data_IF_578727235982
#
_entry.id   IF_578727235982
#
_cell.length_a   1.000
_cell.length_b   1.000
_cell.length_c   1.000
_cell.angle_alpha   90.00
_cell.angle_beta   90.00
_cell.angle_gamma   90.00
#
_symmetry.space_group_name_H-M   'P 1'
#
loop_
_entity.id
_entity.type
_entity.pdbx_description
1 polymer ?
#
# COMPACT_ATOMS: atom_id res chain seq x y z
N UNK A 1 -26.77 -27.18 11.48
CA UNK A 1 -26.05 -26.25 12.61
C UNK A 1 -25.07 -27.40 13.37
N UNK A 2 -25.41 -28.76 13.48
CA UNK A 2 -24.99 -29.29 14.37
C UNK A 2 -23.22 -30.12 14.01
N UNK A 3 -23.08 -29.81 12.62
CA UNK A 3 -22.27 -30.75 11.61
C UNK A 3 -20.97 -29.63 11.60
N UNK A 4 -21.42 -28.07 11.64
CA UNK A 4 -20.32 -26.85 11.70
C UNK A 4 -19.39 -26.92 13.60
N UNK A 5 -19.98 -27.42 14.70
CA UNK A 5 -20.04 -27.69 16.07
C UNK A 5 -18.79 -28.64 16.37
N UNK A 6 -19.04 -29.66 15.50
CA UNK A 6 -18.25 -30.86 15.31
C UNK A 6 -17.01 -30.92 14.33
N UNK A 7 -16.83 -29.85 13.54
CA UNK A 7 -15.67 -29.73 12.81
C UNK A 7 -14.93 -28.39 13.83
N UNK A 8 -15.64 -27.29 14.02
CA UNK A 8 -14.95 -26.50 15.03
C UNK A 8 -14.19 -27.32 16.30
N UNK A 9 -14.78 -28.08 16.63
CA UNK A 9 -14.12 -28.49 17.90
C UNK A 9 -13.28 -29.61 17.76
N UNK A 10 -12.99 -30.31 16.76
CA UNK A 10 -11.97 -31.14 15.78
C UNK A 10 -10.66 -30.28 15.32
N UNK A 11 -11.47 -29.39 14.49
CA UNK A 11 -9.94 -28.60 14.01
C UNK A 11 -9.18 -27.78 15.29
N UNK A 12 -9.84 -27.44 15.93
CA UNK A 12 -9.15 -27.09 17.45
C UNK A 12 -8.68 -27.86 18.44
N UNK A 13 -9.07 -28.83 18.40
CA UNK A 13 -8.35 -29.84 19.08
C UNK A 13 -7.22 -30.43 18.87
N UNK A 14 -7.02 -30.50 17.19
CA UNK A 14 -5.73 -31.37 16.28
C UNK A 14 -4.74 -29.75 16.51
N UNK A 15 -5.27 -28.53 16.21
CA UNK A 15 -4.03 -27.79 16.58
C UNK A 15 -3.50 -27.39 17.92
N UNK A 16 -4.36 -27.65 18.89
CA UNK A 16 -4.13 -27.79 20.23
C UNK A 16 -3.21 -29.07 20.60
N UNK A 17 -3.54 -30.25 20.38
CA UNK A 17 -2.43 -31.45 20.43
C UNK A 17 -1.54 -31.30 19.45
N UNK A 18 -1.12 -30.78 18.02
CA UNK A 18 -0.06 -29.82 17.86
C UNK A 18 0.90 -29.34 18.24
N UNK A 19 0.09 -28.66 19.42
CA UNK A 19 0.90 -27.37 20.12
C UNK A 19 1.29 -28.22 21.50
N UNK A 20 1.25 -29.37 21.81
CA UNK A 20 1.60 -29.87 23.37
C UNK A 20 2.53 -30.70 22.59
N UNK A 21 3.24 -31.30 21.66
CA UNK A 21 4.68 -32.04 21.18
C UNK A 21 6.00 -31.41 20.68
N UNK A 22 5.64 -29.89 20.24
CA UNK A 22 6.66 -29.57 19.74
C UNK A 22 7.49 -28.98 20.70
N UNK A 23 7.88 -29.56 21.51
CA UNK A 23 8.99 -28.82 22.04
C UNK A 23 10.23 -28.33 21.29
N UNK A 24 10.74 -26.85 20.99
CA UNK A 24 11.36 -26.59 20.29
C UNK A 24 12.97 -27.09 21.03
N UNK A 25 14.06 -27.07 20.10
CA UNK A 25 15.31 -27.32 20.35
C UNK A 25 15.95 -26.00 21.21
N UNK A 26 15.12 -25.06 21.49
CA UNK A 26 15.40 -24.10 22.47
C UNK A 26 14.92 -24.29 23.79
N UNK A 27 13.47 -24.89 23.57
CA UNK A 27 12.72 -24.95 24.67
C UNK A 27 13.62 -26.20 25.76
N UNK A 28 14.04 -27.26 25.26
CA UNK A 28 14.73 -28.40 25.70
C UNK A 28 16.44 -27.97 25.89
N UNK A 29 16.72 -27.26 25.39
CA UNK A 29 17.88 -26.90 25.50
C UNK A 29 17.98 -25.92 27.02
N UNK A 30 16.76 -25.01 26.84
CA UNK A 30 16.83 -24.14 28.03
C UNK A 30 16.38 -24.54 29.55
N UNK A 31 15.42 -25.70 29.27
CA UNK A 31 15.62 -27.21 30.29
C UNK A 31 16.85 -27.71 30.88
N UNK A 32 16.99 -28.04 30.15
CA UNK A 32 18.29 -28.48 30.14
C UNK A 32 19.65 -28.15 30.78
N UNK A 33 19.75 -26.30 30.49
CA UNK A 33 20.41 -25.54 31.19
C UNK A 33 20.14 -25.15 32.70
N UNK A 34 18.81 -25.03 32.80
CA UNK A 34 18.01 -25.34 34.33
C UNK A 34 18.65 -26.23 35.05
N UNK A 35 18.35 -27.54 34.56
CA UNK A 35 18.89 -28.69 35.30
C UNK A 35 20.25 -28.91 35.89
N UNK A 36 21.06 -28.47 34.61
CA UNK A 36 22.59 -28.60 34.82
C UNK A 36 22.92 -26.84 35.87
N UNK A 37 22.00 -25.94 35.73
CA UNK A 37 22.18 -24.80 37.18
C UNK A 37 21.60 -25.70 38.38
N UNK A 38 20.41 -26.05 38.43
CA UNK A 38 19.76 -26.77 39.62
C UNK A 38 20.72 -28.07 40.06
N UNK A 39 21.31 -28.81 39.11
CA UNK A 39 22.36 -29.88 39.87
C UNK A 39 23.47 -29.48 40.58
N UNK A 40 24.39 -28.44 39.89
CA UNK A 40 25.23 -27.61 39.90
C UNK A 40 25.08 -27.02 41.82
N UNK A 41 23.54 -26.69 41.69
CA UNK A 41 24.03 -26.16 43.39
C UNK A 41 23.71 -27.36 44.35
N UNK A 42 23.16 -27.97 44.00
CA UNK A 42 23.10 -29.63 44.66
C UNK A 42 24.23 -30.32 45.39
N UNK A 43 24.91 -30.38 43.51
CA UNK A 43 26.74 -30.87 43.80
C UNK A 43 27.67 -30.05 45.04
N UNK A 44 27.66 -28.81 45.06
CA UNK A 44 28.07 -27.87 45.77
C UNK A 44 27.79 -27.84 47.11
N UNK A 45 26.24 -28.12 47.44
CA UNK A 45 25.68 -28.42 49.32
C UNK A 45 26.46 -30.12 49.16
N UNK A 46 26.27 -30.89 48.42
CA UNK A 46 26.74 -32.15 48.68
C UNK A 46 28.32 -32.06 49.05
N UNK A 47 29.01 -31.24 48.58
CA UNK A 47 30.60 -31.45 48.74
C UNK A 47 30.87 -30.56 50.01
N UNK A 48 30.28 -29.69 50.50
CA UNK A 48 30.09 -28.96 51.67
C UNK A 48 29.61 -29.92 52.93
N UNK A 49 28.77 -31.11 52.80
CA UNK A 49 28.44 -32.16 53.46
C UNK A 49 29.16 -33.33 53.31
N UNK A 50 29.68 -33.68 52.64
CA UNK A 50 30.55 -34.96 52.24
C UNK A 50 32.11 -34.54 52.91
N UNK A 51 32.51 -33.11 53.46
CA UNK A 51 33.77 -32.25 53.78
C UNK A 51 33.52 -32.97 55.30
N UNK A 52 32.16 -32.52 55.92
CA UNK A 52 32.22 -32.88 57.36
C UNK A 52 31.96 -33.95 57.75
N UNK A 53 31.09 -34.98 56.59
CA UNK A 53 30.27 -36.31 57.36
C UNK A 53 31.10 -37.64 55.99
N UNK A 54 32.08 -38.28 56.25
CA UNK A 54 32.43 -39.16 55.44
C UNK A 54 31.66 -40.15 55.07
N UNK A 55 30.20 -40.24 55.92
CA UNK A 55 29.03 -41.22 55.19
C UNK A 55 28.70 -40.83 53.64
N UNK A 56 28.56 -38.98 53.82
CA UNK A 56 27.83 -38.72 52.26
C UNK A 56 28.67 -38.82 51.45
N UNK A 57 30.16 -39.67 50.92
CA UNK A 57 30.80 -39.57 50.31
C UNK A 57 30.24 -40.38 48.74
N UNK A 58 29.37 -41.16 49.35
CA UNK A 58 28.58 -42.42 48.21
C UNK A 58 27.54 -40.78 47.12
N UNK A 59 27.14 -39.73 48.27
CA UNK A 59 25.78 -39.28 47.60
C UNK A 59 25.98 -38.11 46.45
N UNK A 60 27.35 -37.65 47.26
CA UNK A 60 28.18 -36.30 46.26
C UNK A 60 28.52 -37.14 45.11
N UNK A 61 29.22 -38.46 44.89
CA UNK A 61 29.59 -39.28 44.16
C UNK A 61 28.43 -39.38 43.09
N UNK A 62 27.03 -39.71 43.35
CA UNK A 62 26.14 -40.07 42.71
C UNK A 62 25.95 -38.31 41.81
N UNK A 63 25.78 -37.94 42.65
CA UNK A 63 25.32 -35.92 42.30
C UNK A 63 26.17 -35.64 41.53
N UNK A 64 27.28 -35.89 41.31
CA UNK A 64 28.46 -35.77 40.02
C UNK A 64 28.35 -36.48 39.04
N UNK A 65 28.27 -37.34 39.01
CA UNK A 65 27.67 -38.69 37.98
C UNK A 65 26.28 -38.08 37.38
N UNK A 66 25.21 -37.68 37.83
CA UNK A 66 24.00 -37.27 37.26
C UNK A 66 24.55 -35.73 36.75
N UNK A 67 25.32 -34.39 37.04
CA UNK A 67 25.81 -33.63 36.78
C UNK A 67 26.47 -33.62 35.37
N UNK A 68 27.68 -34.54 35.20
CA UNK A 68 28.21 -34.93 34.37
C UNK A 68 27.09 -35.62 32.99
N UNK A 69 26.23 -35.93 33.28
CA UNK A 69 25.20 -37.02 32.12
C UNK A 69 24.33 -35.86 32.12
N UNK A 70 23.75 -35.01 32.85
CA UNK A 70 22.71 -33.77 32.53
C UNK A 70 23.74 -32.57 31.06
N UNK A 71 25.14 -32.73 31.65
CA UNK A 71 25.82 -31.29 30.83
C UNK A 71 26.10 -31.92 29.56
N UNK A 72 26.41 -33.27 29.27
CA UNK A 72 26.29 -33.93 28.33
C UNK A 72 24.88 -33.61 27.42
N UNK A 73 23.83 -34.06 28.15
CA UNK A 73 22.15 -33.67 27.22
C UNK A 73 22.32 -32.24 27.16
N UNK A 74 22.97 -31.39 27.72
CA UNK A 74 22.87 -29.68 27.31
C UNK A 74 23.92 -29.50 25.80
N UNK A 75 25.24 -30.29 25.67
CA UNK A 75 25.93 -30.33 24.96
C UNK A 75 25.20 -30.76 23.72
N UNK A 76 24.62 -32.22 24.20
CA UNK A 76 24.19 -32.76 22.43
C UNK A 76 23.10 -31.77 22.24
N UNK A 77 22.17 -30.95 23.01
CA UNK A 77 20.81 -30.32 22.42
C UNK A 77 21.36 -28.83 21.82
N UNK A 78 22.69 -28.57 22.50
CA UNK A 78 23.00 -26.65 21.59
C UNK A 78 23.40 -27.25 19.82
N UNK A 79 23.63 -28.15 19.13
CA UNK A 79 23.74 -27.73 17.79
C UNK A 79 22.03 -27.50 17.92
N UNK A 80 22.01 -28.22 17.46
CA UNK A 80 19.90 -28.42 17.52
C UNK A 80 19.04 -26.88 17.87
N UNK A 81 19.37 -26.09 19.43
CA UNK A 81 19.19 -24.76 19.58
C UNK A 81 19.83 -23.86 18.88
N UNK A 82 21.27 -23.93 18.16
CA UNK A 82 21.59 -22.95 17.42
C UNK A 82 21.08 -22.78 16.10
N UNK A 83 20.89 -24.00 15.45
CA UNK A 83 19.83 -24.18 14.23
C UNK A 83 18.90 -23.65 14.25
N UNK A 84 18.03 -23.81 15.13
CA UNK A 84 16.44 -23.24 14.98
C UNK A 84 16.57 -21.43 15.58
N UNK A 85 17.53 -21.12 16.06
CA UNK A 85 17.56 -19.72 16.16
C UNK A 85 18.41 -19.23 14.86
N UNK A 86 19.16 -19.62 14.38
CA UNK A 86 19.70 -18.83 12.90
C UNK A 86 18.54 -19.23 11.97
N UNK A 87 17.36 -20.29 11.72
CA UNK A 87 16.59 -20.48 11.40
C UNK A 87 15.61 -19.16 11.37
N UNK A 88 15.02 -18.91 12.58
CA UNK A 88 14.04 -18.32 12.99
C UNK A 88 14.50 -16.50 12.57
N UNK A 89 15.94 -16.23 12.59
CA UNK A 89 16.82 -15.26 12.16
C UNK A 89 16.45 -15.11 11.24
N UNK A 90 17.16 -15.85 10.11
CA UNK A 90 16.70 -16.24 8.69
C UNK A 90 15.73 -16.05 8.42
N UNK A 91 14.52 -16.76 8.77
CA UNK A 91 12.81 -16.57 8.50
C UNK A 91 12.31 -14.75 8.93
N UNK A 92 12.96 -14.30 10.25
CA UNK A 92 12.74 -13.06 10.53
C UNK A 92 13.22 -12.15 9.07
N UNK A 93 14.75 -12.20 8.44
CA UNK A 93 15.19 -11.54 8.01
C UNK A 93 14.05 -11.65 6.51
N UNK A 94 14.29 -12.84 6.16
CA UNK A 94 13.16 -12.98 4.61
C UNK A 94 11.82 -12.10 4.89
N UNK A 95 11.06 -12.51 6.01
CA UNK A 95 10.20 -11.54 5.93
C UNK A 95 10.07 -10.28 6.20
N UNK A 96 11.34 -9.59 6.54
CA UNK A 96 11.27 -8.20 6.46
C UNK A 96 11.82 -7.47 5.20
N UNK A 97 12.43 -8.60 4.35
CA UNK A 97 12.71 -8.20 3.19
C UNK A 97 11.57 -8.33 1.94
N UNK A 98 10.94 -9.22 2.22
CA UNK A 98 9.43 -9.53 1.52
C UNK A 98 8.74 -8.14 1.71
N UNK A 99 8.52 -7.54 3.10
CA UNK A 99 8.21 -6.25 3.27
C UNK A 99 8.52 -5.17 2.67
N UNK A 100 9.32 -5.33 2.60
CA UNK A 100 10.37 -4.15 1.83
C UNK A 100 10.16 -4.28 0.62
N UNK A 101 10.24 -5.36 -0.45
CA UNK A 101 9.80 -5.28 -1.50
C UNK A 101 8.56 -4.96 -1.80
N UNK A 102 7.40 -5.72 -1.13
CA UNK A 102 5.84 -5.18 -1.19
C UNK A 102 6.28 -3.37 -0.92
N UNK A 103 6.75 -2.88 0.27
CA UNK A 103 6.69 -1.60 -0.09
C UNK A 103 6.89 -0.92 -0.83
N UNK A 104 8.00 -1.35 -1.33
CA UNK A 104 8.72 -0.42 -2.58
C UNK A 104 8.10 -1.02 -3.84
N UNK A 105 7.52 -2.09 -3.96
CA UNK A 105 6.66 -1.89 -5.09
C UNK A 105 4.96 -1.24 -5.15
N UNK A 106 4.43 -1.32 -3.75
CA UNK A 106 3.39 -0.20 -4.09
C UNK A 106 3.74 1.04 -4.03
N UNK A 107 5.02 1.07 -3.48
CA UNK A 107 5.33 3.07 -4.00
C UNK A 107 5.44 3.00 -4.89
N UNK A 108 6.14 2.16 -5.98
CA UNK A 108 5.85 2.67 -7.59
C UNK A 108 4.93 2.20 -8.60
N UNK A 109 3.60 1.90 -8.25
CA UNK A 109 2.74 1.83 -8.54
C UNK A 109 2.24 3.22 -8.31
N UNK A 110 1.53 3.93 -6.82
CA UNK A 110 1.63 4.95 -6.23
C UNK A 110 1.97 6.04 -7.29
N UNK A 111 3.46 6.34 -7.42
CA UNK A 111 4.24 6.90 -8.34
C UNK A 111 3.80 6.63 -9.75
N UNK A 112 3.43 5.78 -10.68
CA UNK A 112 2.43 5.32 -11.68
C UNK A 112 1.71 6.42 -11.88
N UNK A 113 0.79 5.62 -11.05
CA UNK A 113 -0.63 6.49 -10.98
C UNK A 113 -0.55 7.84 -10.75
N UNK A 114 0.21 8.28 -9.92
CA UNK A 114 0.37 9.40 -9.76
C UNK A 114 0.68 10.40 -11.18
N UNK A 115 1.39 9.94 -11.83
CA UNK A 115 2.08 10.49 -12.77
C UNK A 115 1.34 10.51 -13.99
N UNK A 116 0.36 8.78 -14.19
CA UNK A 116 -0.50 8.94 -15.17
C UNK A 116 -1.73 9.64 -15.11
N UNK A 117 -1.96 10.19 -14.02
CA UNK A 117 -3.22 10.87 -13.48
C UNK A 117 -2.71 12.49 -13.37
N UNK A 118 -1.69 12.78 -13.40
CA UNK A 118 -0.88 14.13 -13.85
C UNK A 118 -1.25 14.84 -15.36
N UNK A 119 -0.67 13.28 -15.79
CA UNK A 119 -0.53 13.40 -17.58
C UNK A 119 -1.75 13.43 -18.28
N UNK A 120 -3.13 13.19 -17.30
CA UNK A 120 -4.52 13.22 -17.96
C UNK A 120 -4.66 14.67 -17.47
N UNK A 121 -4.56 14.83 -16.71
CA UNK A 121 -4.88 16.64 -16.16
C UNK A 121 -4.00 17.83 -17.14
N UNK A 122 -2.85 17.19 -16.97
CA UNK A 122 -1.94 18.36 -18.37
C UNK A 122 -3.09 18.02 -19.70
N UNK A 123 -3.21 16.86 -19.84
CA UNK A 123 -4.26 16.89 -21.12
C UNK A 123 -4.95 17.19 -21.49
N UNK A 124 -6.21 17.44 -20.05
CA UNK A 124 -7.49 18.18 -20.07
C UNK A 124 -7.59 19.61 -19.81
N UNK A 125 -6.13 19.95 -19.18
CA UNK A 125 -5.92 21.22 -19.56
C UNK A 125 -5.82 21.97 -20.88
N UNK A 126 -4.79 21.05 -21.65
CA UNK A 126 -4.30 21.48 -22.86
C UNK A 126 -5.66 21.66 -24.10
N UNK A 127 -6.85 20.64 -23.61
CA UNK A 127 -7.53 20.65 -24.44
C UNK A 127 -8.90 21.97 -23.88
N UNK A 128 -9.27 22.19 -22.79
CA UNK A 128 -9.44 22.96 -22.68
C UNK A 128 -8.91 25.05 -23.15
N UNK A 129 -7.73 24.99 -23.16
CA UNK A 129 -6.56 26.18 -23.12
C UNK A 129 -7.06 26.07 -25.08
N UNK A 130 -6.93 25.24 -25.75
CA UNK A 130 -7.18 25.00 -27.29
C UNK A 130 -8.82 25.30 -27.99
N UNK A 131 -9.57 24.67 -27.33
CA UNK A 131 -11.22 25.14 -27.53
C UNK A 131 -11.07 26.67 -26.54
N UNK A 132 -10.92 26.79 -25.73
CA UNK A 132 -10.57 28.88 -25.56
C UNK A 132 -9.95 29.76 -26.30
N UNK A 133 -8.79 29.05 -27.03
CA UNK A 133 -8.37 29.70 -28.44
C UNK A 133 -8.75 29.31 -30.05
N UNK A 134 -9.56 28.51 -29.88
CA UNK A 134 -10.52 28.58 -31.14
C UNK A 134 -11.34 29.20 -30.96
N UNK A 135 -12.12 29.52 -30.30
CA UNK A 135 -13.47 29.94 -29.65
C UNK A 135 -12.87 31.35 -29.61
N UNK A 136 -12.06 32.16 -29.46
CA UNK A 136 -11.57 33.36 -30.00
C UNK A 136 -11.14 33.57 -31.22
N UNK A 137 -10.32 32.81 -31.88
CA UNK A 137 -10.35 32.75 -33.16
C UNK A 137 -11.39 32.81 -34.08
N UNK A 138 -12.48 32.11 -33.74
CA UNK A 138 -13.90 32.03 -34.25
C UNK A 138 -14.33 33.29 -34.63
N UNK A 139 -14.58 34.25 -33.04
CA UNK A 139 -14.98 35.39 -32.71
C UNK A 139 -14.32 36.42 -33.55
N UNK A 140 -13.03 36.59 -33.39
CA UNK A 140 -11.99 37.26 -34.27
C UNK A 140 -12.56 37.29 -36.17
N UNK A 141 -12.74 36.29 -36.12
CA UNK A 141 -12.72 36.17 -37.96
C UNK A 141 -14.32 35.80 -38.33
N UNK A 142 -15.37 36.81 -37.69
CA UNK A 142 -16.62 36.73 -37.74
C UNK A 142 -16.55 38.02 -38.49
N UNK A 143 -17.38 38.08 -39.55
CA UNK A 143 -17.34 38.86 -40.58
C UNK A 143 -18.70 40.12 -39.48
N UNK A 144 -17.76 41.31 -40.33
CA UNK A 144 -18.87 42.28 -39.42
C UNK A 144 -19.79 42.74 -40.47
N UNK A 145 -21.16 42.90 -40.27
CA UNK A 145 -22.53 43.27 -41.01
C UNK A 145 -23.30 44.75 -40.24
N UNK A 146 -23.73 44.84 -40.64
CA UNK A 146 -24.09 46.18 -40.73
C UNK A 146 -25.72 46.17 -40.88
N UNK A 147 -26.47 46.69 -39.31
CA UNK A 147 -27.84 46.45 -38.88
C UNK A 147 -28.86 48.29 -38.86
N UNK A 148 -29.32 48.72 -39.93
CA UNK A 148 -29.97 49.79 -40.03
C UNK A 148 -30.45 50.58 -38.81
N UNK A 149 -30.45 51.67 -37.74
CA UNK A 149 -31.39 52.00 -36.75
C UNK A 149 -32.91 52.27 -36.69
N UNK A 150 -33.31 52.64 -37.93
CA UNK A 150 -34.93 52.65 -38.10
C UNK A 150 -34.85 52.08 -39.69
N UNK A 151 -36.08 51.38 -39.69
CA UNK A 151 -36.59 51.51 -41.07
C UNK A 151 -36.30 49.93 -41.87
N UNK A 152 -35.66 49.22 -41.54
CA UNK A 152 -35.74 47.60 -42.63
C UNK A 152 -35.73 46.31 -42.24
N UNK A 153 -36.44 46.44 -41.04
CA UNK A 153 -37.08 45.06 -40.81
C UNK A 153 -35.83 44.27 -39.62
N UNK A 154 -36.26 42.85 -39.99
CA UNK A 154 -35.27 41.64 -38.95
C UNK A 154 -34.33 41.31 -40.46
N UNK A 155 -33.39 42.26 -40.51
CA UNK A 155 -32.43 41.63 -41.80
C UNK A 155 -31.03 42.59 -41.43
N UNK A 156 -30.02 42.03 -42.03
CA UNK A 156 -28.89 42.69 -42.06
C UNK A 156 -28.11 42.81 -43.58
N UNK A 157 -27.21 43.84 -43.40
CA UNK A 157 -26.74 44.64 -44.74
C UNK A 157 -24.57 44.55 -44.59
N UNK A 158 -24.48 44.87 -46.21
CA UNK A 158 -23.33 45.43 -45.91
C UNK A 158 -23.49 46.92 -46.02
N UNK A 159 -22.32 47.35 -46.11
CA UNK A 159 -21.79 48.80 -45.53
C UNK A 159 -22.48 49.63 -46.52
N UNK A 160 -22.57 49.39 -47.54
CA UNK A 160 -22.88 50.13 -48.35
C UNK A 160 -24.50 50.26 -49.42
N UNK A 161 -24.97 49.18 -48.82
CA UNK A 161 -26.17 49.08 -48.64
C UNK A 161 -27.33 50.51 -49.68
N UNK A 162 -27.72 50.26 -50.60
CA UNK A 162 -28.99 51.41 -51.14
C UNK A 162 -30.11 51.54 -50.20
N UNK A 163 -30.12 50.84 -49.53
CA UNK A 163 -31.70 50.44 -48.77
C UNK A 163 -31.83 51.27 -47.51
N UNK A 164 -30.63 51.40 -47.12
CA UNK A 164 -29.93 52.18 -45.89
C UNK A 164 -29.98 53.62 -45.85
N UNK A 165 -30.93 54.37 -45.11
CA UNK A 165 -31.31 55.91 -45.23
C UNK A 165 -30.58 56.96 -44.12
N UNK A 166 -30.45 55.73 -42.88
CA UNK A 166 -30.64 56.93 -41.19
C UNK A 166 -29.73 55.70 -40.56
N UNK A 167 -28.26 55.77 -40.14
CA UNK A 167 -27.26 55.34 -39.19
C UNK A 167 -27.80 53.77 -39.15
N UNK A 168 -26.51 52.97 -38.70
CA UNK A 168 -26.08 51.95 -39.19
C UNK A 168 -25.17 51.83 -37.43
N UNK A 169 -25.59 50.15 -37.02
CA UNK A 169 -25.26 49.79 -36.04
C UNK A 169 -24.13 48.21 -36.35
N UNK A 170 -22.49 48.34 -36.26
CA UNK A 170 -21.90 47.29 -36.73
C UNK A 170 -22.19 46.30 -35.47
N UNK A 171 -22.44 45.23 -36.23
CA UNK A 171 -22.57 43.91 -35.52
C UNK A 171 -21.38 42.38 -35.74
N UNK A 172 -21.17 41.71 -35.34
CA UNK A 172 -20.69 40.26 -35.99
C UNK A 172 -21.86 40.22 -36.54
N UNK A 173 -21.81 38.99 -37.38
CA UNK A 173 -22.27 38.49 -38.63
C UNK A 173 -23.26 36.93 -37.07
N UNK A 174 -22.34 36.57 -36.73
CA UNK A 174 -22.96 35.66 -35.86
C UNK A 174 -23.85 35.95 -34.75
N UNK A 175 -23.94 37.48 -33.83
CA UNK A 175 -24.61 37.86 -33.19
C UNK A 175 -26.18 38.70 -34.38
N UNK A 176 -25.61 38.95 -35.27
CA UNK A 176 -27.19 39.47 -35.91
C UNK A 176 -27.68 38.19 -36.42
N UNK A 177 -27.18 36.81 -36.68
CA UNK A 177 -28.05 35.56 -37.10
C UNK A 177 -28.53 35.37 -35.73
N UNK A 178 -27.99 34.71 -34.79
CA UNK A 178 -28.43 34.54 -33.14
C UNK A 178 -29.99 36.03 -32.75
N UNK A 179 -29.91 37.11 -33.37
CA UNK A 179 -30.93 38.00 -33.31
C UNK A 179 -32.15 37.67 -34.11
N UNK A 180 -31.78 36.62 -34.74
CA UNK A 180 -33.22 36.12 -35.96
C UNK A 180 -32.99 37.02 -36.90
N UNK A 181 -32.09 37.51 -37.31
CA UNK A 181 -32.01 38.26 -38.78
C UNK A 181 -31.47 37.46 -39.55
N UNK A 182 -32.16 37.53 -41.06
CA UNK A 182 -32.03 37.58 -42.20
C UNK A 182 -30.74 37.95 -42.82
N UNK A 183 -30.37 37.88 -44.25
CA UNK A 183 -29.80 38.20 -45.14
C UNK A 183 -30.62 39.41 -45.79
N UNK A 184 -30.06 40.40 -46.35
CA UNK A 184 -30.91 41.49 -47.03
C UNK A 184 -31.09 41.16 -48.55
N UNK A 185 -31.81 40.42 -49.48
CA UNK A 185 -32.07 40.50 -50.73
C UNK A 185 -31.56 40.77 -51.68
N UNK A 186 -31.18 42.46 -51.54
CA UNK A 186 -30.58 43.44 -52.30
C UNK A 186 -28.83 43.41 -52.31
N UNK A 187 -27.97 43.34 -51.18
CA UNK A 187 -26.53 43.29 -50.76
C UNK A 187 -26.08 41.91 -50.48
N UNK A 188 -27.15 41.46 -50.38
CA UNK A 188 -26.44 39.59 -50.30
C UNK A 188 -27.37 38.80 -51.22
N UNK A 189 -28.17 39.12 -52.33
CA UNK A 189 -28.49 38.35 -53.26
C UNK A 189 -27.62 37.68 -53.75
#
# INVERSE_FOLDING_TARGET
MKKLFKLLIVGVFVLAMNTVCYASALTDFQAAQAQVAALTAQVQQAAVLAQADPTQAQNYQLLTVQLAQAQQTMQALQPAAAQELQQQQALALAQQQQAQQAAALQAQQAQQAAALQAQQAAALQAQQAAALQAQQKASANDPIVYIPATGDGNRYHTANCRTIKHGVVAVPLSQAQAMGRTPCGVCYR
#
